data_IF_625143655088
#
_entry.id   IF_625143655088
#
_cell.length_a   1.000
_cell.length_b   1.000
_cell.length_c   1.000
_cell.angle_alpha   90.00
_cell.angle_beta   90.00
_cell.angle_gamma   90.00
#
_symmetry.space_group_name_H-M   'P 1'
#
loop_
_entity.id
_entity.type
_entity.pdbx_description
1 polymer ?
#
# COMPACT_ATOMS: atom_id res chain seq x y z
N UNK A 1 -20.22 0.90 32.33
CA UNK A 1 -19.96 0.68 30.73
C UNK A 1 -21.44 1.45 30.00
N UNK A 2 -21.92 1.84 29.07
CA UNK A 2 -22.19 2.59 28.23
C UNK A 2 -22.69 1.10 27.42
N UNK A 3 -23.88 0.60 27.09
CA UNK A 3 -24.55 -0.38 26.64
C UNK A 3 -25.63 -0.45 25.72
N UNK A 4 -25.32 -0.66 24.61
CA UNK A 4 -26.14 -0.78 23.47
C UNK A 4 -26.92 -2.07 23.00
N UNK A 5 -28.29 -2.38 23.16
CA UNK A 5 -28.99 -3.74 22.51
C UNK A 5 -28.94 -4.37 21.78
N UNK A 6 -29.66 -5.70 21.13
CA UNK A 6 -29.11 -5.64 20.02
C UNK A 6 -29.69 -5.36 18.81
N UNK A 7 -30.40 -4.07 19.24
CA UNK A 7 -31.29 -3.40 17.79
C UNK A 7 -30.72 -2.29 17.68
N UNK A 8 -29.45 -1.95 18.66
CA UNK A 8 -28.90 -0.41 18.44
C UNK A 8 -29.25 0.49 18.74
N UNK A 9 -30.26 0.10 20.19
CA UNK A 9 -30.55 0.90 20.40
C UNK A 9 -29.68 1.35 22.18
N UNK A 10 -29.75 2.37 22.29
CA UNK A 10 -29.12 2.95 23.78
C UNK A 10 -29.72 3.06 24.91
N UNK A 11 -29.47 1.95 26.02
CA UNK A 11 -29.91 1.81 27.19
C UNK A 11 -29.72 2.68 28.06
N UNK A 12 -28.02 3.06 28.30
CA UNK A 12 -27.54 4.07 28.84
C UNK A 12 -26.51 3.37 29.37
N UNK A 13 -25.99 4.19 30.77
CA UNK A 13 -25.04 3.84 31.76
C UNK A 13 -25.01 2.67 32.77
N UNK A 14 -24.83 1.25 33.01
CA UNK A 14 -25.48 0.71 33.59
C UNK A 14 -23.82 -0.29 34.09
N UNK A 15 -23.93 -1.10 35.37
CA UNK A 15 -23.06 -1.77 35.74
C UNK A 15 -22.75 -2.78 34.98
N UNK A 16 -21.35 -3.60 35.15
CA UNK A 16 -20.86 -4.72 33.85
C UNK A 16 -21.92 -5.84 34.62
N UNK A 17 -22.14 -6.09 35.71
CA UNK A 17 -22.82 -6.99 35.81
C UNK A 17 -23.91 -7.36 35.47
N UNK A 18 -24.55 -6.45 35.49
CA UNK A 18 -26.24 -6.14 34.84
C UNK A 18 -26.35 -5.78 33.59
N UNK A 19 -25.29 -5.43 32.70
CA UNK A 19 -24.61 -5.58 31.39
C UNK A 19 -24.47 -7.26 30.24
N UNK A 20 -23.64 -7.96 31.56
CA UNK A 20 -23.66 -9.52 30.93
C UNK A 20 -25.02 -9.98 31.41
N UNK A 21 -26.07 -9.88 32.63
CA UNK A 21 -26.79 -10.85 32.51
C UNK A 21 -27.90 -10.52 31.29
N UNK A 22 -28.21 -8.90 31.07
CA UNK A 22 -28.84 -8.81 30.09
C UNK A 22 -28.16 -9.31 28.40
N UNK A 23 -26.98 -9.49 28.51
CA UNK A 23 -26.84 -10.42 27.36
C UNK A 23 -27.08 -11.73 27.43
N UNK A 24 -26.79 -12.70 28.40
CA UNK A 24 -26.91 -13.96 28.83
C UNK A 24 -28.64 -14.03 29.00
N UNK A 25 -29.68 -13.51 29.22
CA UNK A 25 -31.03 -13.89 29.05
C UNK A 25 -31.36 -13.71 27.72
N UNK A 26 -30.15 -13.32 26.90
CA UNK A 26 -30.85 -13.13 25.06
C UNK A 26 -29.83 -13.79 24.34
N UNK A 27 -29.22 -15.08 24.96
CA UNK A 27 -28.55 -15.51 24.44
C UNK A 27 -27.09 -15.35 23.46
N UNK A 28 -27.10 -13.98 23.91
CA UNK A 28 -25.73 -12.94 23.20
C UNK A 28 -24.49 -12.78 24.14
N UNK A 29 -23.37 -12.00 23.60
CA UNK A 29 -22.12 -11.72 24.06
C UNK A 29 -22.04 -10.23 24.29
N UNK A 30 -21.58 -10.02 25.12
CA UNK A 30 -21.34 -8.38 25.34
C UNK A 30 -19.89 -7.79 25.18
N UNK A 31 -20.35 -7.23 23.51
CA UNK A 31 -18.69 -7.37 22.82
C UNK A 31 -18.61 -5.69 23.21
N UNK A 32 -17.44 -5.14 23.22
CA UNK A 32 -16.97 -3.86 23.79
C UNK A 32 -16.31 -3.25 22.16
N UNK A 33 -17.34 -2.17 21.64
CA UNK A 33 -17.27 -1.67 20.46
C UNK A 33 -16.15 -0.67 20.45
N UNK A 34 -16.08 0.14 21.49
CA UNK A 34 -15.22 1.19 21.36
C UNK A 34 -14.40 1.60 23.55
N UNK A 35 -13.46 1.14 23.52
CA UNK A 35 -13.05 0.87 24.69
C UNK A 35 -12.47 2.18 25.24
N UNK A 36 -11.89 2.84 24.16
CA UNK A 36 -11.76 4.44 24.69
C UNK A 36 -12.09 5.63 25.13
N UNK A 37 -13.50 5.28 25.05
CA UNK A 37 -14.17 6.24 25.85
C UNK A 37 -14.37 6.25 27.52
N UNK A 38 -14.97 6.86 28.15
CA UNK A 38 -15.59 6.63 29.42
C UNK A 38 -16.91 7.42 29.99
N UNK A 39 -17.62 6.69 30.31
CA UNK A 39 -17.61 5.08 30.30
C UNK A 39 -17.02 4.06 28.73
N UNK A 40 -16.71 3.09 29.23
CA UNK A 40 -15.98 2.60 27.57
C UNK A 40 -17.82 1.84 26.61
N UNK A 41 -18.03 2.03 25.55
CA UNK A 41 -19.12 1.59 24.49
C UNK A 41 -19.05 0.14 24.53
N UNK A 42 -20.33 -0.58 25.04
CA UNK A 42 -20.62 -1.66 24.42
C UNK A 42 -21.78 -2.66 24.27
N UNK A 43 -21.74 -3.22 23.18
CA UNK A 43 -23.25 -3.85 22.46
C UNK A 43 -23.63 -5.44 22.72
N UNK A 44 -24.91 -5.76 22.77
CA UNK A 44 -25.03 -6.53 23.08
C UNK A 44 -25.31 -7.62 21.56
N UNK A 45 -24.38 -8.66 21.17
CA UNK A 45 -24.59 -9.13 19.66
C UNK A 45 -24.11 -10.73 19.75
N UNK A 46 -24.30 -11.49 18.44
CA UNK A 46 -22.87 -12.43 18.11
C UNK A 46 -21.91 -11.77 18.13
N UNK A 47 -21.10 -12.66 18.60
CA UNK A 47 -19.61 -12.46 18.17
C UNK A 47 -18.95 -12.56 17.04
N UNK A 48 -19.69 -13.92 17.01
CA UNK A 48 -18.76 -14.68 15.69
C UNK A 48 -19.51 -13.89 13.85
N UNK A 49 -20.59 -12.76 14.37
CA UNK A 49 -21.24 -12.14 13.21
C UNK A 49 -20.17 -10.78 13.10
N UNK A 50 -20.08 -10.63 14.06
CA UNK A 50 -19.50 -9.50 14.47
C UNK A 50 -17.99 -9.32 13.95
N UNK A 51 -17.22 -10.11 14.18
CA UNK A 51 -15.89 -10.57 13.68
C UNK A 51 -15.95 -11.12 12.27
N UNK A 52 -17.01 -11.98 11.73
CA UNK A 52 -17.14 -11.88 9.72
C UNK A 52 -17.40 -10.83 9.69
N UNK A 53 -17.99 -9.59 9.84
CA UNK A 53 -18.79 -8.47 9.55
C UNK A 53 -17.01 -7.51 9.28
N UNK A 54 -16.47 -7.56 10.79
CA UNK A 54 -15.44 -7.05 10.54
C UNK A 54 -14.29 -7.48 9.56
N UNK A 55 -13.51 -8.92 9.44
CA UNK A 55 -13.38 -9.10 8.42
C UNK A 55 -13.64 -8.75 7.34
N UNK A 56 -14.81 -8.62 7.26
CA UNK A 56 -14.78 -9.05 5.87
C UNK A 56 -15.04 -7.21 5.07
N UNK A 57 -15.36 -6.24 6.12
CA UNK A 57 -15.07 -4.49 5.90
C UNK A 57 -13.76 -4.53 5.89
N UNK A 58 -12.61 -4.92 6.52
CA UNK A 58 -11.38 -5.28 6.83
C UNK A 58 -10.53 -5.47 5.20
N UNK A 59 -11.35 -6.66 4.61
CA UNK A 59 -10.85 -6.93 3.22
C UNK A 59 -11.04 -6.24 2.34
N UNK A 60 -12.69 -5.70 2.42
CA UNK A 60 -13.11 -4.60 0.97
C UNK A 60 -12.22 -3.60 1.04
N UNK A 61 -12.08 -2.69 2.42
CA UNK A 61 -11.39 -1.54 2.91
C UNK A 61 -9.54 -2.09 2.29
N UNK A 62 -9.12 -2.88 2.34
CA UNK A 62 -7.90 -3.40 1.69
C UNK A 62 -7.92 -3.81 0.23
N UNK A 63 -9.11 -4.30 -0.34
CA UNK A 63 -9.49 -4.33 -2.12
C UNK A 63 -9.03 -3.20 -2.74
N UNK A 64 -9.74 -1.90 -2.01
CA UNK A 64 -9.88 -0.58 -2.48
C UNK A 64 -8.83 0.17 -2.52
N UNK A 65 -7.91 -0.04 -1.76
CA UNK A 65 -6.72 0.63 -1.54
C UNK A 65 -5.53 0.14 -2.82
N UNK A 66 -5.63 0.78 -3.53
CA UNK A 66 -4.11 1.18 -4.45
C UNK A 66 -3.17 0.69 -3.92
N UNK A 67 -2.76 -1.09 -4.10
CA UNK A 67 -1.45 -1.42 -4.13
C UNK A 67 -0.44 -0.57 -4.51
N UNK A 68 0.57 0.23 -4.23
CA UNK A 68 1.54 0.94 -5.12
C UNK A 68 2.53 -0.34 -4.74
N UNK A 69 2.88 -0.85 -6.06
CA UNK A 69 4.03 -1.75 -6.09
C UNK A 69 4.83 -1.10 -7.09
N UNK A 70 6.45 -1.50 -6.94
CA UNK A 70 7.39 -1.24 -7.39
C UNK A 70 7.62 -2.15 -8.89
N UNK A 71 7.27 -1.62 -10.01
CA UNK A 71 7.38 -1.78 -11.12
C UNK A 71 9.21 -2.06 -11.68
N UNK A 72 9.88 -3.31 -11.88
CA UNK A 72 11.18 -3.38 -12.34
C UNK A 72 11.10 -2.86 -14.04
N UNK A 73 11.90 -2.41 -14.48
CA UNK A 73 12.12 -1.73 -15.87
C UNK A 73 13.50 -1.95 -15.95
N UNK A 74 14.51 -2.62 -17.12
CA UNK A 74 15.58 -2.55 -17.22
C UNK A 74 15.94 -2.20 -18.72
N UNK A 75 17.07 -1.07 -18.49
CA UNK A 75 17.42 -0.87 -20.33
C UNK A 75 18.99 -1.17 -20.10
N UNK A 76 19.33 -1.16 -21.59
CA UNK A 76 20.83 -1.77 -22.02
C UNK A 76 21.59 -0.26 -22.12
N UNK A 77 22.81 -0.41 -22.11
CA UNK A 77 23.73 0.64 -22.35
C UNK A 77 23.78 1.49 -23.91
N UNK A 78 23.22 -0.04 -24.99
CA UNK A 78 23.46 0.03 -26.09
C UNK A 78 22.24 -0.16 -26.99
N UNK A 79 21.12 -0.08 -25.89
CA UNK A 79 19.49 0.47 -26.44
C UNK A 79 19.07 1.30 -27.40
N UNK A 80 18.44 0.82 -28.46
CA UNK A 80 17.84 1.60 -29.58
C UNK A 80 17.18 2.64 -29.21
N UNK A 81 17.06 3.74 -29.65
CA UNK A 81 15.96 4.89 -29.39
C UNK A 81 14.52 4.36 -29.44
N UNK A 82 14.29 3.48 -30.62
CA UNK A 82 12.40 3.10 -30.42
C UNK A 82 12.43 2.29 -29.09
N UNK A 83 13.33 1.18 -28.48
CA UNK A 83 13.35 0.95 -27.34
C UNK A 83 13.42 1.53 -26.26
N UNK A 84 13.89 2.51 -26.55
CA UNK A 84 13.90 3.60 -25.00
C UNK A 84 12.77 4.33 -25.51
N UNK A 85 12.10 4.50 -26.10
CA UNK A 85 10.62 5.28 -26.40
C UNK A 85 9.68 4.19 -25.96
N UNK A 86 9.46 2.64 -25.92
CA UNK A 86 8.81 1.81 -26.18
C UNK A 86 9.12 1.60 -24.10
N UNK A 87 10.05 1.69 -23.37
CA UNK A 87 10.51 1.49 -22.33
C UNK A 87 9.91 2.97 -21.40
N UNK A 88 10.32 4.33 -21.91
CA UNK A 88 9.74 5.76 -21.59
C UNK A 88 7.95 5.87 -21.45
N UNK A 89 7.03 4.92 -22.44
CA UNK A 89 5.77 4.65 -22.38
C UNK A 89 5.28 3.91 -21.48
N UNK A 90 5.86 2.90 -21.18
CA UNK A 90 6.06 1.80 -20.46
C UNK A 90 6.21 2.25 -18.44
N UNK A 91 7.18 3.05 -18.55
CA UNK A 91 7.28 4.10 -17.36
C UNK A 91 6.00 4.98 -17.11
N UNK A 92 5.80 5.56 -18.22
CA UNK A 92 4.34 6.41 -18.17
C UNK A 92 3.52 5.77 -17.62
N UNK A 93 2.84 4.70 -18.07
CA UNK A 93 1.80 4.15 -17.73
C UNK A 93 2.25 3.46 -16.16
N UNK A 94 3.24 3.00 -15.67
CA UNK A 94 3.43 2.47 -14.31
C UNK A 94 2.69 3.95 -13.34
N UNK A 95 3.48 4.89 -14.29
CA UNK A 95 3.75 6.10 -12.91
C UNK A 95 2.05 6.54 -12.95
N UNK A 96 1.29 6.64 -14.19
CA UNK A 96 0.41 6.90 -14.16
C UNK A 96 -1.11 6.15 -13.48
N UNK A 97 -0.52 4.55 -13.31
CA UNK A 97 -1.23 3.80 -12.46
C UNK A 97 -0.91 3.79 -10.85
N UNK A 98 0.27 4.49 -10.74
CA UNK A 98 0.71 5.10 -9.01
C UNK A 98 1.66 3.80 -8.31
N UNK A 99 2.30 3.42 -9.69
CA UNK A 99 3.06 2.59 -9.38
C UNK A 99 4.62 3.30 -8.98
N UNK A 100 5.36 2.93 -8.41
CA UNK A 100 6.76 3.29 -8.31
C UNK A 100 7.19 2.63 -9.34
N UNK A 101 8.49 2.91 -10.03
CA UNK A 101 9.73 2.62 -10.98
C UNK A 101 11.24 2.36 -10.38
N UNK A 102 11.29 1.15 -10.48
CA UNK A 102 12.63 0.83 -10.45
C UNK A 102 13.66 0.50 -11.99
N UNK A 103 14.33 1.62 -12.32
CA UNK A 103 14.63 1.06 -13.61
C UNK A 103 16.34 0.82 -13.36
N UNK A 104 16.79 0.03 -13.85
CA UNK A 104 18.11 -0.51 -13.69
C UNK A 104 18.96 -0.75 -15.39
N UNK A 105 20.07 -0.42 -14.86
CA UNK A 105 21.01 -0.81 -16.17
C UNK A 105 21.91 -2.26 -16.06
N UNK A 106 22.34 -2.99 -16.73
CA UNK A 106 23.15 -4.21 -16.09
C UNK A 106 24.42 -3.94 -17.46
N UNK A 107 25.58 -3.93 -16.38
CA UNK A 107 27.16 -3.62 -17.45
C UNK A 107 27.33 -5.29 -17.74
N UNK A 108 27.93 -5.40 -18.62
CA UNK A 108 28.12 -6.84 -18.96
C UNK A 108 29.79 -6.84 -19.70
N UNK A 109 30.71 -7.84 -19.10
CA UNK A 109 31.77 -7.76 -20.10
C UNK A 109 32.79 -6.73 -19.69
N UNK A 110 32.72 -5.65 -21.21
CA UNK A 110 33.52 -4.83 -21.55
C UNK A 110 32.67 -3.68 -20.78
N UNK A 111 31.50 -3.11 -21.34
CA UNK A 111 30.56 -2.84 -20.26
C UNK A 111 31.11 -1.76 -19.30
N UNK A 112 31.62 -2.65 -18.37
CA UNK A 112 31.67 -2.53 -16.68
C UNK A 112 32.92 -1.57 -16.53
N UNK A 113 33.96 -1.47 -17.37
CA UNK A 113 34.65 -0.04 -17.85
C UNK A 113 33.99 1.07 -18.08
N UNK A 114 32.95 1.31 -18.19
CA UNK A 114 32.37 2.73 -18.84
C UNK A 114 31.04 2.89 -17.69
N UNK A 115 31.39 2.78 -16.38
CA UNK A 115 30.34 2.83 -15.38
C UNK A 115 29.58 4.83 -15.38
N UNK A 116 30.33 5.34 -16.04
CA UNK A 116 30.02 6.88 -16.14
C UNK A 116 28.98 6.84 -17.59
N UNK A 117 29.24 6.08 -18.09
CA UNK A 117 27.95 5.73 -19.06
C UNK A 117 26.38 5.69 -19.01
N UNK A 118 26.77 4.41 -18.01
CA UNK A 118 25.61 4.04 -17.60
C UNK A 118 24.25 4.90 -16.70
N UNK A 119 25.31 5.95 -15.77
CA UNK A 119 24.90 7.16 -14.87
C UNK A 119 24.07 7.75 -16.04
N UNK A 120 25.22 8.12 -16.97
CA UNK A 120 24.83 9.20 -17.83
C UNK A 120 23.59 8.61 -18.44
N UNK A 121 23.17 7.66 -19.00
CA UNK A 121 22.15 7.07 -19.81
C UNK A 121 20.53 6.80 -18.55
N UNK A 122 20.74 6.30 -17.49
CA UNK A 122 19.77 6.51 -16.52
C UNK A 122 19.50 7.66 -16.27
N UNK A 123 20.31 8.82 -16.16
CA UNK A 123 19.98 10.35 -15.70
C UNK A 123 19.11 10.90 -17.07
N UNK A 124 19.33 10.87 -18.49
CA UNK A 124 18.95 10.83 -19.49
C UNK A 124 17.31 10.41 -19.62
N UNK A 125 17.56 9.30 -19.62
CA UNK A 125 16.30 8.17 -19.30
C UNK A 125 15.49 8.89 -18.35
N UNK A 126 15.67 9.37 -17.32
CA UNK A 126 14.32 9.71 -16.83
C UNK A 126 14.13 11.23 -16.80
N UNK A 127 15.14 12.24 -17.50
CA UNK A 127 14.67 13.38 -18.21
C UNK A 127 13.89 13.06 -19.40
N UNK A 128 13.85 12.05 -19.84
CA UNK A 128 12.66 12.19 -20.91
C UNK A 128 11.92 11.32 -20.77
N UNK A 129 10.93 11.32 -19.59
CA UNK A 129 10.24 10.37 -19.00
C UNK A 129 9.19 11.95 -19.12
N UNK A 130 8.17 12.34 -19.26
CA UNK A 130 7.08 13.49 -19.56
C UNK A 130 6.25 13.72 -18.06
N UNK A 131 5.49 12.37 -18.20
CA UNK A 131 4.62 12.42 -16.84
C UNK A 131 5.62 12.41 -15.36
N UNK A 132 5.05 13.52 -14.62
CA UNK A 132 4.96 14.05 -13.49
C UNK A 132 5.68 12.83 -12.35
N UNK A 133 7.40 13.20 -12.16
CA UNK A 133 7.73 11.91 -11.16
C UNK A 133 8.58 12.73 -10.04
N UNK A 134 9.02 12.30 -9.10
CA UNK A 134 10.02 12.12 -8.66
C UNK A 134 11.22 11.06 -8.21
N UNK A 135 12.21 11.57 -8.02
CA UNK A 135 13.14 10.09 -7.57
C UNK A 135 13.23 10.15 -6.14
N UNK A 136 12.97 9.30 -5.69
CA UNK A 136 12.87 8.70 -4.38
C UNK A 136 13.48 7.86 -3.92
N UNK A 137 14.80 7.14 -4.97
CA UNK A 137 16.09 7.11 -4.37
C UNK A 137 16.85 7.03 -5.65
N UNK A 138 17.95 7.95 -5.59
CA UNK A 138 18.84 8.00 -6.39
C UNK A 138 19.73 7.00 -7.11
N UNK A 139 20.70 6.90 -7.94
CA UNK A 139 21.53 6.40 -8.80
C UNK A 139 22.14 6.18 -7.81
N UNK A 140 22.01 4.54 -7.44
CA UNK A 140 22.97 3.52 -6.78
C UNK A 140 23.35 2.64 -7.61
N UNK A 141 24.67 2.25 -7.25
CA UNK A 141 25.68 1.11 -7.74
C UNK A 141 24.92 -0.18 -7.20
N UNK A 142 25.61 -1.21 -7.81
CA UNK A 142 24.87 -2.55 -7.30
C UNK A 142 25.89 -3.49 -8.34
N UNK A 143 25.98 -4.89 -7.38
CA UNK A 143 27.32 -5.72 -8.37
C UNK A 143 27.39 -5.90 -10.14
N UNK A 144 25.74 -5.73 -10.60
CA UNK A 144 25.84 -5.63 -11.79
C UNK A 144 25.59 -4.65 -12.78
N UNK A 145 25.65 -3.36 -12.16
CA UNK A 145 25.49 -2.24 -12.38
C UNK A 145 24.68 -1.28 -11.92
N UNK A 146 24.09 -0.33 -11.79
CA UNK A 146 23.28 0.93 -11.81
C UNK A 146 21.46 1.10 -11.55
N UNK A 147 20.84 1.38 -10.79
CA UNK A 147 19.58 1.42 -10.47
C UNK A 147 19.22 2.51 -9.93
N UNK A 148 17.99 3.27 -10.16
CA UNK A 148 17.28 4.15 -9.80
C UNK A 148 15.53 4.00 -9.38
N UNK A 149 14.85 4.55 -8.31
CA UNK A 149 13.91 4.49 -8.24
C UNK A 149 13.04 5.92 -8.44
N UNK A 150 12.33 6.25 -9.11
CA UNK A 150 11.19 6.57 -9.36
C UNK A 150 9.64 6.68 -8.88
N UNK A 151 9.49 7.74 -8.11
CA UNK A 151 7.63 7.85 -7.33
C UNK A 151 7.12 8.63 -8.34
N UNK A 152 5.73 8.21 -9.24
CA UNK A 152 4.80 9.26 -9.44
C UNK A 152 4.93 10.80 -8.44
N UNK A 153 4.80 11.98 -8.86
CA UNK A 153 4.51 13.03 -7.93
C UNK A 153 3.27 13.30 -7.72
#
# INVERSE_FOLDING_TARGET
MRLIDENGEQIGVVPTQQALEMAKARELDLVEIVPNTKPPVVKIMDFGKYQYQKAKEAQQQKSKQKKTEIKGLRIGLRTDDHDIEVRQKQTEKFLSAGHKVKIEIRLKGREKAHQYLAREALSDFIKSVTSPNKIEQEIKRFPGGFNVVIAPK
#
